data_IF_879127834438
#
_entry.id   IF_879127834438
#
_cell.length_a   1.000
_cell.length_b   1.000
_cell.length_c   1.000
_cell.angle_alpha   90.00
_cell.angle_beta   90.00
_cell.angle_gamma   90.00
#
_symmetry.space_group_name_H-M   'P 1'
#
loop_
_entity.id
_entity.type
_entity.pdbx_description
1 polymer ?
#
# COMPACT_ATOMS: atom_id res chain seq x y z
N UNK A 1 -5.85 -12.37 5.38
CA UNK A 1 -6.02 -11.02 4.67
C UNK A 1 -5.89 -11.28 2.94
N UNK A 2 -6.04 -12.89 2.76
CA UNK A 2 -5.78 -13.43 1.83
C UNK A 2 -6.90 -12.34 0.29
N UNK A 3 -7.71 -12.12 0.42
CA UNK A 3 -9.22 -11.71 -0.46
C UNK A 3 -7.89 -9.83 -0.73
N UNK A 4 -8.01 -9.47 0.33
CA UNK A 4 -7.19 -8.33 0.04
C UNK A 4 -5.96 -8.20 -0.63
N UNK A 5 -5.18 -8.81 -0.06
CA UNK A 5 -3.99 -8.96 -0.90
C UNK A 5 -4.03 -9.57 -2.57
N UNK A 6 -5.08 -10.10 -3.06
CA UNK A 6 -5.19 -10.74 -4.57
C UNK A 6 -5.82 -9.82 -4.70
N UNK A 7 -6.95 -8.93 -4.41
CA UNK A 7 -7.83 -7.98 -5.00
C UNK A 7 -7.05 -6.78 -5.51
N UNK A 8 -6.00 -6.10 -4.24
CA UNK A 8 -5.59 -5.28 -4.75
C UNK A 8 -4.10 -5.60 -6.07
N UNK A 9 -4.16 -6.77 -6.13
CA UNK A 9 -2.98 -6.93 -7.11
C UNK A 9 -1.36 -6.22 -6.78
N UNK A 10 -1.51 -6.15 -5.17
CA UNK A 10 0.02 -5.14 -4.82
C UNK A 10 1.12 -5.77 -5.11
N UNK A 11 1.98 -5.42 -5.79
CA UNK A 11 3.51 -5.67 -6.10
C UNK A 11 4.52 -5.38 -5.02
N UNK A 12 4.09 -4.67 -4.12
CA UNK A 12 5.10 -5.10 -2.92
C UNK A 12 3.99 -4.44 -1.82
N UNK A 13 5.05 -5.15 -0.68
CA UNK A 13 4.45 -5.58 0.14
C UNK A 13 5.26 -4.81 1.56
N UNK A 14 5.08 -3.80 2.13
CA UNK A 14 5.46 -2.96 3.34
C UNK A 14 5.27 -3.64 4.58
N UNK A 15 5.72 -4.37 5.29
CA UNK A 15 5.40 -4.72 7.05
C UNK A 15 6.39 -5.02 8.20
N UNK A 16 5.35 -4.65 8.98
CA UNK A 16 5.90 -4.62 10.15
C UNK A 16 6.25 -6.63 10.32
N UNK A 17 7.86 -6.70 11.26
CA UNK A 17 8.36 -8.42 11.30
C UNK A 17 6.94 -9.14 11.94
N UNK A 18 6.33 -8.60 12.61
CA UNK A 18 4.97 -10.04 13.32
C UNK A 18 4.10 -10.14 12.28
N UNK A 19 4.33 -9.75 10.83
CA UNK A 19 3.70 -9.87 9.77
C UNK A 19 3.82 -10.42 8.84
N UNK A 20 5.19 -10.86 8.66
CA UNK A 20 6.19 -11.17 7.38
C UNK A 20 5.72 -12.88 7.41
N UNK A 21 5.89 -13.25 8.54
CA UNK A 21 5.13 -14.97 7.99
C UNK A 21 3.64 -15.16 7.33
N UNK A 22 3.07 -14.34 8.10
CA UNK A 22 1.83 -14.64 7.46
C UNK A 22 1.92 -13.77 6.18
N UNK A 23 1.94 -13.01 5.79
CA UNK A 23 2.17 -12.24 4.64
C UNK A 23 3.04 -13.35 3.26
N UNK A 24 4.09 -14.14 3.83
CA UNK A 24 4.59 -15.17 3.22
C UNK A 24 3.38 -15.89 2.36
N UNK A 25 3.06 -16.43 3.43
CA UNK A 25 2.11 -17.98 3.82
C UNK A 25 0.93 -17.60 2.32
N UNK A 26 0.88 -16.12 2.61
CA UNK A 26 -0.15 -15.43 1.49
C UNK A 26 0.16 -15.54 -0.02
N UNK A 27 0.82 -14.99 0.07
CA UNK A 27 1.71 -14.61 -1.27
C UNK A 27 1.98 -16.12 -1.83
N UNK A 28 2.95 -16.95 -1.15
CA UNK A 28 3.10 -18.54 -1.90
C UNK A 28 1.78 -19.09 -2.37
N UNK A 29 0.56 -18.55 -2.21
CA UNK A 29 -0.78 -19.30 -2.63
C UNK A 29 -1.01 -18.48 -3.90
N UNK A 30 -0.85 -17.40 -3.97
CA UNK A 30 -0.78 -16.40 -5.23
C UNK A 30 -0.07 -16.21 -6.08
N UNK A 31 -0.36 -16.51 -7.45
CA UNK A 31 0.51 -16.30 -9.09
C UNK A 31 0.45 -15.07 -9.38
N UNK A 32 1.03 -14.23 -8.43
CA UNK A 32 1.59 -12.72 -8.58
C UNK A 32 2.69 -12.39 -8.29
N UNK A 33 3.55 -11.70 -9.17
CA UNK A 33 5.26 -11.67 -8.61
C UNK A 33 4.92 -10.43 -7.86
N UNK A 34 5.09 -10.97 -6.35
CA UNK A 34 5.41 -9.66 -5.49
C UNK A 34 6.43 -9.75 -4.85
N UNK A 35 6.57 -8.72 -3.90
CA UNK A 35 7.95 -8.25 -2.74
C UNK A 35 7.51 -7.91 -1.41
N UNK A 36 8.05 -8.54 -0.88
CA UNK A 36 8.01 -7.95 0.88
C UNK A 36 9.15 -7.48 1.35
N UNK A 37 9.07 -6.19 1.76
CA UNK A 37 9.84 -5.47 2.41
C UNK A 37 9.38 -5.15 3.60
N UNK A 38 10.68 -5.80 4.66
CA UNK A 38 10.60 -5.31 6.17
C UNK A 38 10.01 -3.54 6.87
N UNK A 39 9.39 -3.31 7.37
CA UNK A 39 9.46 -1.82 7.76
C UNK A 39 9.80 -2.55 9.42
N UNK A 40 11.12 -2.53 9.76
CA UNK A 40 11.17 -2.85 11.33
C UNK A 40 12.95 -2.82 11.13
N UNK A 41 13.55 -3.85 12.45
CA UNK A 41 14.82 -3.55 12.79
C UNK A 41 15.26 -5.06 11.82
N UNK A 42 16.62 -5.13 11.03
CA UNK A 42 17.61 -6.06 10.26
C UNK A 42 16.87 -7.54 11.16
N UNK A 43 17.63 -7.71 12.74
CA UNK A 43 17.46 -8.50 13.02
C UNK A 43 16.01 -9.37 13.11
N UNK A 44 15.16 -8.70 12.88
CA UNK A 44 13.89 -9.49 13.14
C UNK A 44 13.10 -9.27 11.82
N UNK A 45 13.75 -8.95 10.69
CA UNK A 45 13.43 -9.31 9.14
C UNK A 45 13.46 -10.34 8.14
N UNK A 46 13.63 -11.28 8.96
CA UNK A 46 13.22 -12.85 8.60
C UNK A 46 14.33 -12.89 7.21
N UNK A 47 15.19 -12.45 7.00
CA UNK A 47 15.79 -12.48 5.62
C UNK A 47 15.27 -11.72 4.56
N UNK A 48 14.05 -11.55 4.82
CA UNK A 48 13.64 -9.73 3.43
C UNK A 48 14.58 -8.51 3.95
N UNK A 49 14.71 -8.17 2.59
CA UNK A 49 15.02 -6.45 2.98
C UNK A 49 14.26 -5.81 3.83
N UNK A 50 15.03 -4.34 4.58
CA UNK A 50 14.63 -3.83 5.35
C UNK A 50 14.37 -2.20 4.66
N UNK A 51 13.39 -1.67 4.67
CA UNK A 51 12.93 -0.24 3.98
C UNK A 51 14.38 0.49 4.17
N UNK A 52 15.11 0.54 5.39
CA UNK A 52 16.53 1.26 5.65
C UNK A 52 17.82 0.61 4.69
N UNK A 53 17.32 -0.15 4.03
CA UNK A 53 18.51 -0.95 3.01
C UNK A 53 18.09 -0.42 1.81
N UNK A 54 16.40 0.54 0.96
CA UNK A 54 16.15 1.08 0.08
C UNK A 54 16.86 2.06 -0.55
N UNK A 55 17.93 2.75 -0.12
CA UNK A 55 18.76 3.71 -0.05
C UNK A 55 18.28 5.22 -0.55
N UNK A 56 16.83 4.90 0.07
CA UNK A 56 15.97 5.99 -0.09
C UNK A 56 16.36 6.99 0.15
N UNK A 57 16.96 8.22 -0.97
CA UNK A 57 18.01 9.30 -1.02
C UNK A 57 16.74 9.97 -0.91
N UNK A 58 16.81 11.37 -0.22
CA UNK A 58 15.94 12.48 -0.01
C UNK A 58 15.84 13.29 -1.29
N UNK A 59 16.02 12.11 -2.49
CA UNK A 59 15.73 12.74 -3.79
C UNK A 59 14.71 13.92 -3.77
N UNK A 60 15.11 15.39 -3.74
CA UNK A 60 14.62 15.81 -4.18
C UNK A 60 14.39 15.73 -6.01
N UNK A 61 13.43 15.09 -6.23
CA UNK A 61 12.69 15.00 -7.52
C UNK A 61 13.27 16.09 -8.01
N UNK A 62 14.07 16.07 -9.42
CA UNK A 62 14.57 16.97 -9.50
C UNK A 62 13.74 17.13 -11.20
N UNK A 63 12.54 15.83 -11.05
CA UNK A 63 11.75 16.05 -11.85
C UNK A 63 10.60 16.57 -11.47
N UNK A 64 9.57 17.13 -12.31
CA UNK A 64 8.41 17.54 -11.53
C UNK A 64 7.70 16.06 -10.61
N UNK A 65 6.60 16.15 -10.22
CA UNK A 65 5.76 15.31 -9.65
C UNK A 65 5.01 14.48 -11.35
N UNK A 66 4.79 13.15 -10.75
CA UNK A 66 4.32 12.58 -12.29
C UNK A 66 3.49 12.62 -12.78
N UNK A 67 2.50 12.78 -13.97
CA UNK A 67 1.51 13.47 -14.77
C UNK A 67 0.81 12.60 -14.33
N UNK A 68 -0.56 12.91 -13.65
CA UNK A 68 -1.79 12.22 -13.23
C UNK A 68 -3.15 12.61 -14.27
N UNK A 69 -3.70 11.13 -14.19
CA UNK A 69 -5.38 11.62 -14.55
C UNK A 69 -6.32 11.66 -13.06
N UNK A 70 -6.85 13.06 -12.74
CA UNK A 70 -6.88 13.02 -11.33
C UNK A 70 -8.20 11.87 -11.01
N UNK A 71 -9.03 12.41 -11.85
CA UNK A 71 -10.59 11.74 -11.65
C UNK A 71 -10.71 10.11 -12.02
N UNK A 72 -9.41 9.57 -12.68
CA UNK A 72 -9.46 8.48 -13.01
C UNK A 72 -8.58 7.57 -12.08
N UNK A 73 -7.12 8.28 -12.00
CA UNK A 73 -6.27 7.74 -11.15
C UNK A 73 -6.30 7.45 -9.88
N UNK A 74 -6.45 5.89 -9.42
CA UNK A 74 -6.53 5.59 -7.91
C UNK A 74 -5.29 5.53 -7.31
N UNK A 75 -5.65 7.06 -5.77
CA UNK A 75 -4.31 7.12 -5.42
C UNK A 75 -4.36 6.03 -3.86
N UNK A 76 -5.90 5.67 -3.83
CA UNK A 76 -5.68 4.56 -2.10
C UNK A 76 -6.95 3.69 -2.73
N UNK A 77 -6.87 2.26 -1.67
CA UNK A 77 -7.84 1.63 -2.07
C UNK A 77 -8.21 0.65 -0.32
N UNK A 78 -8.55 1.59 0.28
CA UNK A 78 -8.99 0.96 1.74
C UNK A 78 -10.00 0.03 1.56
N UNK A 79 -9.54 -1.34 2.57
CA UNK A 79 -10.39 -1.59 2.36
C UNK A 79 -11.40 -1.88 3.59
N UNK A 80 -12.70 -1.47 3.37
CA UNK A 80 -13.88 -2.09 4.45
C UNK A 80 -14.51 -3.10 5.25
N UNK A 81 -15.20 -3.34 5.94
CA UNK A 81 -15.88 -4.67 6.59
C UNK A 81 -17.08 -4.71 5.74
N UNK A 82 -17.29 -3.42 5.03
CA UNK A 82 -18.85 -4.32 4.45
C UNK A 82 -19.89 -3.53 5.61
N UNK A 83 -21.18 -4.00 5.24
CA UNK A 83 -22.41 -4.40 6.41
C UNK A 83 -23.01 -5.51 5.68
N UNK A 84 -22.67 -6.16 4.73
CA UNK A 84 -22.69 -7.86 4.50
C UNK A 84 -21.48 -8.38 3.11
N UNK A 85 -21.08 -9.60 3.46
CA UNK A 85 -20.68 -10.41 2.93
C UNK A 85 -18.43 -10.17 2.66
N UNK A 86 -17.89 -10.66 1.70
CA UNK A 86 -16.13 -10.10 2.27
C UNK A 86 -16.08 -8.14 1.86
N UNK A 87 -15.05 -8.23 2.53
CA UNK A 87 -14.09 -6.80 2.71
C UNK A 87 -13.89 -6.61 1.45
N UNK A 88 -14.56 -5.33 0.87
CA UNK A 88 -14.20 -4.61 -0.62
C UNK A 88 -13.62 -3.82 -0.55
N UNK A 89 -12.25 -3.37 -1.77
CA UNK A 89 -11.79 -2.22 -1.61
C UNK A 89 -12.81 -0.88 -2.36
N UNK A 90 -12.41 0.14 -1.46
CA UNK A 90 -13.01 1.29 -2.10
C UNK A 90 -12.36 2.44 -3.11
N UNK A 91 -12.18 2.39 -4.03
CA UNK A 91 -11.42 3.15 -5.17
C UNK A 91 -11.39 4.78 -4.73
N UNK A 92 -10.28 5.06 -4.57
CA UNK A 92 -10.73 6.61 -4.27
C UNK A 92 -9.03 7.20 -5.34
N UNK A 93 -10.06 7.99 -6.11
CA UNK A 93 -9.38 9.16 -6.85
C UNK A 93 -8.47 10.27 -6.56
N UNK A 94 -7.61 10.61 -7.12
CA UNK A 94 -6.72 11.84 -6.54
C UNK A 94 -7.38 12.99 -5.92
N UNK A 95 -9.06 13.14 -7.46
CA UNK A 95 -9.44 14.20 -7.04
C UNK A 95 -10.26 14.23 -5.79
N UNK A 96 -10.96 12.86 -5.42
CA UNK A 96 -11.60 12.45 -4.50
C UNK A 96 -11.23 12.74 -3.04
N UNK A 97 -9.26 12.13 -3.19
CA UNK A 97 -8.82 12.49 -2.36
C UNK A 97 -8.68 14.13 -1.69
N UNK A 98 -8.34 14.84 -2.85
CA UNK A 98 -8.53 16.36 -2.53
C UNK A 98 -9.55 17.01 -2.02
N UNK A 99 -10.44 16.86 -2.57
CA UNK A 99 -12.12 17.22 -2.04
C UNK A 99 -12.18 16.54 -0.33
N UNK A 100 -11.95 15.64 -0.19
CA UNK A 100 -11.71 14.96 1.11
C UNK A 100 -11.25 15.81 1.95
N UNK A 101 -9.43 16.51 1.80
CA UNK A 101 -8.95 17.09 2.30
C UNK A 101 -9.05 18.22 2.37
N UNK A 102 -9.57 19.28 1.16
CA UNK A 102 -10.21 20.85 1.66
C UNK A 102 -11.67 20.75 2.80
N UNK A 103 -12.57 19.72 2.40
CA UNK A 103 -13.51 19.55 3.32
C UNK A 103 -12.83 19.34 4.75
N UNK A 104 -12.01 18.55 5.25
CA UNK A 104 -11.66 18.41 6.39
C UNK A 104 -11.14 19.35 6.98
N UNK A 105 -9.79 20.29 6.10
CA UNK A 105 -9.37 21.21 6.48
C UNK A 105 -9.83 22.34 6.54
N UNK A 106 -11.20 22.54 6.02
CA UNK A 106 -12.14 23.63 6.23
C UNK A 106 -12.71 24.09 7.77
N UNK A 107 -13.20 22.74 8.09
CA UNK A 107 -13.73 22.51 8.87
C UNK A 107 -12.99 22.63 10.56
N UNK A 108 -11.82 23.16 10.94
CA UNK A 108 -10.92 23.61 11.93
C UNK A 108 -10.91 25.13 11.56
#
# INVERSE_FOLDING_TARGET
MRLQISDSAARFAFAVPSALSNLSAVFCELDIVHRIVCVGNRKESEGYPIISDLALSSATCSSGFPETCPDEDIVFLPYSSGTSGPRKGVAISHYALNAMLKIFNKSV
#
